data_IF_053120438160
#
_entry.id   IF_053120438160
#
_cell.length_a   1.000
_cell.length_b   1.000
_cell.length_c   1.000
_cell.angle_alpha   90.00
_cell.angle_beta   90.00
_cell.angle_gamma   90.00
#
_symmetry.space_group_name_H-M   'P 1'
#
loop_
_entity.id
_entity.type
_entity.pdbx_description
1 polymer ?
#
# COMPACT_ATOMS: atom_id res chain seq x y z
N UNK A 1 -37.42 -23.31 24.88
CA UNK A 1 -36.05 -23.53 25.16
C UNK A 1 -34.79 -24.27 23.86
N UNK A 2 -34.24 -22.89 23.23
CA UNK A 2 -33.91 -22.04 23.49
C UNK A 2 -33.62 -21.20 22.09
N UNK A 3 -34.79 -20.46 21.86
CA UNK A 3 -34.49 -19.74 20.43
C UNK A 3 -34.48 -17.81 20.96
N UNK A 4 -34.48 -17.90 22.34
CA UNK A 4 -35.05 -16.00 22.80
C UNK A 4 -33.19 -15.54 22.88
N UNK A 5 -32.04 -16.39 22.97
CA UNK A 5 -30.81 -15.79 23.23
C UNK A 5 -30.08 -15.55 22.44
N UNK A 6 -30.53 -15.26 20.79
CA UNK A 6 -30.02 -14.82 19.95
C UNK A 6 -30.17 -13.73 19.57
N UNK A 7 -30.88 -12.28 19.74
CA UNK A 7 -31.14 -11.20 19.64
C UNK A 7 -30.78 -10.62 20.62
N UNK A 8 -29.83 -10.71 21.89
CA UNK A 8 -29.42 -9.40 22.90
C UNK A 8 -27.66 -9.84 22.87
N UNK A 9 -26.58 -10.35 21.81
CA UNK A 9 -25.60 -9.89 21.17
C UNK A 9 -25.63 -9.02 20.71
N UNK A 10 -25.26 -7.37 20.87
CA UNK A 10 -25.03 -6.39 20.33
C UNK A 10 -23.86 -6.97 19.25
N UNK A 11 -23.75 -6.91 17.73
CA UNK A 11 -23.06 -6.59 16.91
C UNK A 11 -21.31 -5.57 17.26
N UNK A 12 -20.36 -6.68 16.98
CA UNK A 12 -19.50 -5.42 17.82
C UNK A 12 -19.50 -4.29 17.01
N UNK A 13 -19.89 -3.27 18.09
CA UNK A 13 -19.09 -1.56 17.36
C UNK A 13 -18.07 -1.98 16.84
N UNK A 14 -17.71 -1.47 15.40
CA UNK A 14 -16.37 -1.26 14.92
C UNK A 14 -15.30 -0.50 15.75
N UNK A 15 -14.25 -1.20 15.79
CA UNK A 15 -13.73 -0.64 16.78
C UNK A 15 -13.01 0.84 16.28
N UNK A 16 -13.08 2.07 17.10
CA UNK A 16 -13.09 3.29 16.48
C UNK A 16 -11.49 3.30 15.57
N UNK A 17 -11.11 3.99 14.72
CA UNK A 17 -9.57 3.97 14.02
C UNK A 17 -8.86 4.29 14.99
N UNK A 18 -7.76 3.97 15.64
CA UNK A 18 -6.91 4.68 16.50
C UNK A 18 -6.35 5.82 15.52
N UNK A 19 -6.30 7.02 16.10
CA UNK A 19 -5.21 8.32 15.98
C UNK A 19 -4.66 8.34 15.28
N UNK A 20 -4.20 8.61 14.26
CA UNK A 20 -2.83 8.72 13.11
C UNK A 20 -1.90 9.51 13.47
N UNK A 21 -0.78 8.76 13.75
CA UNK A 21 0.01 9.22 14.44
C UNK A 21 1.40 10.38 13.99
N UNK A 22 1.56 11.08 14.30
CA UNK A 22 2.42 12.19 14.33
C UNK A 22 3.12 12.43 12.96
N UNK A 23 4.13 10.98 12.28
CA UNK A 23 4.86 10.48 11.64
C UNK A 23 3.94 10.65 10.18
N UNK A 24 3.35 10.47 10.53
CA UNK A 24 1.90 9.59 9.60
C UNK A 24 1.07 10.59 9.26
N UNK A 25 0.91 12.07 9.83
CA UNK A 25 0.30 12.75 9.91
C UNK A 25 0.36 13.91 8.25
N UNK A 26 1.74 14.11 7.77
CA UNK A 26 1.68 14.49 7.04
C UNK A 26 2.21 13.96 5.36
N UNK A 27 1.38 11.99 5.08
CA UNK A 27 1.25 11.66 4.85
C UNK A 27 -0.62 11.22 4.82
N UNK A 28 -1.28 11.49 5.60
CA UNK A 28 -2.51 11.27 6.29
C UNK A 28 -3.34 11.32 4.92
N UNK A 29 -3.23 12.12 3.32
CA UNK A 29 -4.09 12.16 2.27
C UNK A 29 -3.61 10.84 1.26
N UNK A 30 -3.20 10.29 1.46
CA UNK A 30 -2.71 8.40 0.88
C UNK A 30 -4.02 8.10 1.93
N UNK A 31 -4.52 8.35 3.10
CA UNK A 31 -4.92 7.23 3.57
C UNK A 31 -6.42 6.85 3.20
N UNK A 32 -6.73 5.55 2.51
CA UNK A 32 -8.08 5.44 2.00
C UNK A 32 -7.95 4.27 0.98
N UNK A 33 -9.03 4.03 0.41
CA UNK A 33 -8.38 3.08 -1.08
C UNK A 33 -8.81 3.65 -2.60
N UNK A 34 -7.91 3.55 -2.85
CA UNK A 34 -8.18 4.32 -4.69
C UNK A 34 -8.23 3.36 -5.23
N UNK A 35 -8.80 3.91 -6.48
CA UNK A 35 -8.84 2.70 -7.69
C UNK A 35 -8.63 3.26 -9.42
N UNK A 36 -8.33 3.18 -10.12
CA UNK A 36 -8.14 3.93 -11.31
C UNK A 36 -7.48 2.39 -12.58
N UNK A 37 -7.20 3.31 -13.30
CA UNK A 37 -6.87 2.35 -14.38
C UNK A 37 -5.15 3.21 -14.81
N UNK A 38 -4.21 2.18 -15.43
CA UNK A 38 -3.02 2.56 -15.68
C UNK A 38 -3.05 1.62 -16.94
N UNK A 39 -1.70 2.45 -17.88
CA UNK A 39 -0.54 1.83 -18.65
C UNK A 39 0.33 1.66 -18.32
N UNK A 40 0.64 0.37 -19.14
CA UNK A 40 2.40 0.02 -18.72
C UNK A 40 3.07 -0.29 -20.17
N UNK A 41 4.61 0.42 -20.64
CA UNK A 41 5.08 0.22 -21.05
C UNK A 41 6.52 -0.20 -21.11
N UNK A 42 7.20 -0.79 -21.71
CA UNK A 42 8.45 -1.13 -21.41
C UNK A 42 9.17 -1.96 -22.69
N UNK A 43 10.33 -1.18 -23.61
CA UNK A 43 10.57 -1.99 -24.46
C UNK A 43 10.63 -3.12 -25.39
N UNK A 44 10.25 -3.84 -24.67
CA UNK A 44 10.59 -5.40 -24.83
C UNK A 44 9.13 -5.90 -24.84
N UNK A 45 7.92 -5.51 -24.19
CA UNK A 45 6.56 -5.74 -23.87
C UNK A 45 5.58 -4.33 -24.77
N UNK A 46 4.94 -5.41 -25.56
CA UNK A 46 3.55 -4.28 -26.07
C UNK A 46 2.78 -3.40 -24.81
N UNK A 47 2.47 -2.26 -25.11
CA UNK A 47 1.64 -1.73 -23.92
C UNK A 47 0.76 -1.73 -23.82
N UNK A 48 0.12 -1.54 -22.97
CA UNK A 48 -0.89 -2.62 -22.09
C UNK A 48 -1.57 -1.70 -21.30
N UNK A 49 -3.35 -1.76 -21.11
CA UNK A 49 -4.00 -1.19 -19.93
C UNK A 49 -4.65 -2.07 -19.27
N UNK A 50 -4.65 -1.60 -17.91
CA UNK A 50 -4.94 -2.81 -16.30
C UNK A 50 -5.40 -1.47 -15.73
N UNK A 51 -6.87 -2.14 -14.93
CA UNK A 51 -7.61 -1.75 -13.26
C UNK A 51 -6.31 -1.76 -12.39
N UNK A 52 -6.76 -1.24 -11.53
CA UNK A 52 -5.89 -0.62 -10.42
C UNK A 52 -6.27 -0.16 -8.92
N UNK A 53 -6.24 -0.97 -7.69
CA UNK A 53 -6.94 -0.58 -6.97
C UNK A 53 -5.26 -0.92 -6.13
N UNK A 54 -5.72 0.53 -4.98
CA UNK A 54 -4.24 0.78 -4.06
C UNK A 54 -4.97 0.68 -2.63
N UNK A 55 -4.67 0.56 -1.66
CA UNK A 55 -5.22 0.67 -0.42
C UNK A 55 -4.24 1.52 0.69
N UNK A 56 -4.12 2.23 1.60
CA UNK A 56 -3.34 3.09 2.64
C UNK A 56 -4.06 2.89 3.90
N UNK A 57 -3.90 1.93 4.98
CA UNK A 57 -4.14 2.07 6.29
C UNK A 57 -3.44 2.54 7.55
N UNK A 58 -3.78 2.35 8.48
CA UNK A 58 -2.73 2.55 9.74
C UNK A 58 -3.11 1.77 11.46
N UNK A 59 -2.23 1.56 11.71
CA UNK A 59 -2.61 1.06 13.02
C UNK A 59 -2.29 1.88 14.26
N UNK A 60 -2.54 3.05 13.86
CA UNK A 60 -1.74 3.88 15.15
C UNK A 60 -0.38 4.09 15.24
N UNK A 61 0.27 3.45 14.44
CA UNK A 61 1.96 3.25 14.77
C UNK A 61 2.74 4.03 13.63
N UNK A 62 3.85 4.69 13.33
CA UNK A 62 4.63 5.56 12.47
C UNK A 62 4.76 4.82 11.46
N UNK A 63 3.75 3.87 10.59
CA UNK A 63 3.64 2.68 9.75
C UNK A 63 2.77 3.31 8.83
N UNK A 64 2.46 3.09 8.00
CA UNK A 64 1.26 3.00 6.84
C UNK A 64 1.41 1.27 6.22
N UNK A 65 0.45 0.63 6.48
CA UNK A 65 0.30 -0.38 5.34
C UNK A 65 -0.22 -0.23 3.98
N UNK A 66 0.43 -0.36 3.06
CA UNK A 66 0.09 -0.81 1.92
C UNK A 66 0.09 -1.99 1.25
N UNK A 67 -1.13 -1.82 -0.09
CA UNK A 67 -1.60 -3.10 -0.64
C UNK A 67 -2.37 -2.93 -1.89
N UNK A 68 -1.72 -3.40 -3.29
CA UNK A 68 -2.25 -2.95 -4.05
C UNK A 68 -2.63 -4.30 -5.28
N UNK A 69 -3.41 -4.27 -6.06
CA UNK A 69 -3.33 -5.36 -6.85
C UNK A 69 -4.15 -4.57 -8.36
N UNK A 70 -4.00 -5.46 -8.94
CA UNK A 70 -4.32 -4.98 -10.91
C UNK A 70 -4.81 -6.21 -11.36
N UNK A 71 -5.87 -5.59 -12.38
CA UNK A 71 -6.91 -6.75 -13.44
C UNK A 71 -7.00 -6.44 -14.95
N UNK A 72 -6.59 -7.28 -15.30
CA UNK A 72 -7.39 -7.08 -17.16
C UNK A 72 -8.69 -6.14 -17.25
N UNK A 73 -8.78 -4.86 -17.54
CA UNK A 73 -9.88 -4.09 -18.10
C UNK A 73 -11.31 -5.05 -18.20
N UNK A 74 -10.95 -6.16 -19.22
CA UNK A 74 -12.01 -6.22 -19.58
C UNK A 74 -12.65 -7.52 -19.77
N UNK A 75 -11.97 -8.10 -18.77
CA UNK A 75 -12.56 -9.48 -17.84
C UNK A 75 -12.23 -9.46 -16.97
N UNK A 76 -11.73 -8.17 -16.05
CA UNK A 76 -11.87 -8.22 -14.28
C UNK A 76 -10.64 -9.52 -14.11
N UNK A 77 -9.95 -10.28 -14.91
CA UNK A 77 -8.95 -10.72 -14.41
C UNK A 77 -7.91 -10.45 -13.60
N UNK A 78 -7.97 -11.15 -12.37
CA UNK A 78 -6.35 -10.72 -11.52
C UNK A 78 -4.98 -10.92 -11.97
N UNK A 79 -4.27 -9.99 -11.89
CA UNK A 79 -3.02 -9.82 -12.57
C UNK A 79 -1.74 -9.69 -11.02
N UNK A 80 -1.07 -8.72 -11.56
CA UNK A 80 0.16 -8.47 -10.91
C UNK A 80 -0.58 -7.62 -8.62
N UNK A 81 -0.24 -8.40 -7.86
CA UNK A 81 -0.12 -7.22 -6.31
C UNK A 81 0.96 -7.24 -6.30
N UNK A 82 0.97 -6.52 -4.89
CA UNK A 82 2.20 -6.15 -4.26
C UNK A 82 1.28 -5.46 -3.05
N UNK A 83 2.31 -6.01 -1.84
CA UNK A 83 2.28 -5.09 -0.05
C UNK A 83 3.45 -4.46 0.16
N UNK A 84 3.12 -4.02 1.21
CA UNK A 84 4.21 -3.54 2.16
C UNK A 84 3.78 -2.56 3.24
N UNK A 85 5.06 -1.73 3.49
CA UNK A 85 4.79 -0.43 4.73
C UNK A 85 5.61 0.46 4.41
N UNK A 86 4.91 2.12 4.50
CA UNK A 86 5.43 3.07 4.43
C UNK A 86 6.08 3.61 5.86
N UNK A 87 7.15 4.25 6.06
CA UNK A 87 7.74 4.42 7.20
C UNK A 87 8.06 5.75 6.99
N UNK A 88 7.54 6.82 7.32
CA UNK A 88 8.10 7.85 7.54
C UNK A 88 8.90 8.29 8.56
N UNK A 89 9.73 9.35 8.80
CA UNK A 89 10.60 9.42 9.86
C UNK A 89 10.95 10.71 10.50
N UNK A 90 11.28 11.25 11.55
CA UNK A 90 11.02 12.79 11.85
C UNK A 90 11.86 13.73 11.52
N UNK A 91 13.24 13.34 10.69
CA UNK A 91 13.66 13.67 9.55
C UNK A 91 13.20 14.41 8.11
N UNK A 92 12.29 13.95 8.04
CA UNK A 92 11.16 14.28 6.84
C UNK A 92 11.53 13.01 5.75
N UNK A 93 12.36 12.10 5.90
CA UNK A 93 12.90 10.54 5.04
C UNK A 93 11.78 9.82 5.27
N UNK A 94 12.09 8.93 3.97
CA UNK A 94 10.95 7.56 4.46
C UNK A 94 11.44 6.53 3.82
N UNK A 95 11.13 5.55 4.25
CA UNK A 95 11.63 3.90 4.10
C UNK A 95 10.02 3.19 3.35
N UNK A 96 10.53 2.66 2.41
CA UNK A 96 9.48 1.80 1.86
C UNK A 96 9.52 0.36 1.59
N UNK A 97 9.28 -0.48 1.80
CA UNK A 97 9.22 -1.64 1.74
C UNK A 97 8.56 -2.45 1.46
N UNK A 98 8.55 -3.08 0.01
CA UNK A 98 7.51 -3.71 -0.63
C UNK A 98 8.04 -4.86 -0.93
N UNK A 99 6.72 -6.39 -0.70
CA UNK A 99 7.25 -7.51 -1.84
C UNK A 99 6.21 -7.68 -3.04
N UNK A 100 6.39 -8.29 -3.80
CA UNK A 100 5.33 -8.60 -5.16
C UNK A 100 4.83 -9.86 -5.36
N UNK A 101 3.83 -9.99 -6.12
CA UNK A 101 3.44 -11.49 -6.08
C UNK A 101 4.79 -12.03 -7.22
N UNK A 102 5.55 -11.17 -7.67
CA UNK A 102 6.23 -11.99 -8.83
C UNK A 102 7.61 -12.86 -7.88
N UNK A 103 7.84 -12.24 -6.83
CA UNK A 103 8.74 -13.28 -6.19
C UNK A 103 9.75 -11.85 -6.09
N UNK A 104 9.44 -10.37 -5.84
CA UNK A 104 10.59 -9.46 -5.84
C UNK A 104 10.35 -9.22 -4.53
N UNK A 105 11.21 -8.35 -3.88
CA UNK A 105 11.11 -7.15 -2.78
C UNK A 105 12.04 -6.49 -3.08
N UNK A 106 11.48 -5.10 -2.91
CA UNK A 106 11.93 -3.72 -3.07
C UNK A 106 12.47 -2.53 -1.62
N UNK A 107 13.59 -2.35 -1.80
CA UNK A 107 13.78 -1.32 -0.43
C UNK A 107 13.63 0.08 -1.05
N UNK A 108 13.37 1.37 -0.74
CA UNK A 108 13.31 2.04 -1.44
C UNK A 108 13.25 3.21 -0.31
N UNK A 109 14.43 3.97 -0.68
CA UNK A 109 14.34 5.48 0.61
C UNK A 109 14.67 7.09 -0.32
N UNK A 110 14.25 7.44 0.34
CA UNK A 110 13.71 9.31 0.15
C UNK A 110 14.77 9.75 1.75
N UNK A 111 15.65 10.80 0.72
CA UNK A 111 15.87 11.10 1.99
C UNK A 111 15.45 12.31 2.60
N UNK A 112 14.71 12.86 1.52
CA UNK A 112 13.74 14.43 2.34
C UNK A 112 12.85 14.76 1.52
N UNK A 113 11.72 15.00 2.24
CA UNK A 113 10.30 15.25 1.74
C UNK A 113 10.19 16.94 1.68
N UNK A 114 10.14 17.51 0.97
CA UNK A 114 9.63 19.27 0.67
C UNK A 114 8.42 19.22 1.25
N UNK A 115 7.81 19.57 2.11
CA UNK A 115 6.12 19.17 3.07
C UNK A 115 5.25 20.46 1.80
N UNK A 116 6.10 21.39 0.93
CA UNK A 116 5.47 22.48 0.37
C UNK A 116 5.62 22.27 -1.01
N UNK A 117 5.70 21.11 -1.44
CA UNK A 117 5.87 20.82 -3.10
C UNK A 117 4.26 20.22 -3.06
N UNK A 118 3.48 20.25 -4.42
CA UNK A 118 2.34 19.55 -4.61
C UNK A 118 2.60 18.05 -4.16
N UNK A 119 1.43 17.88 -3.79
CA UNK A 119 1.77 16.31 -3.43
C UNK A 119 2.43 14.90 -4.13
N UNK A 120 3.38 14.76 -4.15
CA UNK A 120 4.33 13.70 -5.35
C UNK A 120 4.91 13.00 -4.69
N UNK A 121 4.97 12.03 -4.40
CA UNK A 121 5.92 10.93 -3.96
C UNK A 121 6.69 10.51 -5.19
N UNK A 122 8.36 11.13 -4.88
CA UNK A 122 8.83 10.05 -5.84
C UNK A 122 10.10 9.58 -4.99
N UNK A 123 10.57 8.07 -5.03
CA UNK A 123 11.22 7.64 -4.77
C UNK A 123 12.37 6.69 -5.51
N UNK A 124 13.36 6.36 -5.16
CA UNK A 124 14.41 5.69 -5.73
C UNK A 124 15.02 4.27 -4.86
N UNK A 125 14.73 3.33 -5.94
CA UNK A 125 14.73 1.68 -5.09
C UNK A 125 16.24 1.64 -4.70
N UNK A 126 16.92 1.14 -3.24
CA UNK A 126 18.28 1.06 -3.16
C UNK A 126 18.35 -0.32 -3.21
N UNK A 127 17.31 -1.29 -3.10
CA UNK A 127 17.83 -2.52 -3.39
C UNK A 127 16.71 -3.02 -4.18
N UNK A 128 16.80 -4.30 -4.97
CA UNK A 128 15.95 -4.96 -5.34
C UNK A 128 16.58 -6.51 -5.12
N UNK A 129 15.50 -7.26 -5.01
CA UNK A 129 16.10 -8.82 -4.38
C UNK A 129 14.62 -9.43 -4.84
N UNK A 130 15.68 -10.52 -5.74
CA UNK A 130 14.80 -11.83 -6.41
C UNK A 130 14.86 -13.58 -5.51
N UNK A 131 13.84 -13.76 -5.23
CA UNK A 131 14.35 -15.25 -4.77
C UNK A 131 15.09 -16.26 -4.88
N UNK A 132 15.96 -15.96 -6.29
CA UNK A 132 17.46 -16.53 -6.08
C UNK A 132 18.15 -15.84 -4.98
N UNK A 133 17.83 -15.26 -3.71
CA UNK A 133 19.13 -15.17 -3.29
C UNK A 133 18.29 -15.11 -1.16
N UNK A 134 16.81 -15.26 -1.57
CA UNK A 134 16.39 -15.74 0.11
C UNK A 134 17.08 -16.39 0.49
N UNK A 135 17.73 -16.72 1.21
CA UNK A 135 18.02 -17.89 2.36
C UNK A 135 17.44 -17.69 3.36
N UNK A 136 16.17 -18.46 3.97
CA UNK A 136 16.12 -18.25 5.15
C UNK A 136 16.50 -18.47 6.48
#
# INVERSE_FOLDING_TARGET
MNQLQELENPRPIPAESPPVHPFVAPLSYLLGTWRGQGEGEYPTISSFRYGEELRFSHSGKPVIAYTQKTWKLESGAPMHAESGYFRPKPDGSIEVVIAQSTGLVEVQVKSKFPLDLPKIMSYVSDSLISERNIQC
#
